data_IF_457965888649
#
_entry.id   IF_457965888649
#
_cell.length_a   1.000
_cell.length_b   1.000
_cell.length_c   1.000
_cell.angle_alpha   90.00
_cell.angle_beta   90.00
_cell.angle_gamma   90.00
#
_symmetry.space_group_name_H-M   'P 1'
#
loop_
_entity.id
_entity.type
_entity.pdbx_description
1 polymer ?
#
# COMPACT_ATOMS: atom_id res chain seq x y z
N UNK A 1 38.55 -36.45 -18.44
CA UNK A 1 36.42 -36.28 -18.42
C UNK A 1 36.60 -34.89 -17.23
N UNK A 2 35.70 -33.89 -18.08
CA UNK A 2 35.53 -32.77 -17.33
C UNK A 2 34.28 -32.98 -16.25
N UNK A 3 33.87 -32.81 -15.10
CA UNK A 3 32.73 -31.92 -14.45
C UNK A 3 32.17 -31.21 -15.10
N UNK A 4 30.90 -31.11 -15.10
CA UNK A 4 30.25 -29.85 -15.58
C UNK A 4 30.27 -28.81 -13.89
N UNK A 5 30.71 -27.66 -14.15
CA UNK A 5 30.01 -26.72 -12.79
C UNK A 5 28.70 -26.53 -12.24
N UNK A 6 28.88 -27.34 -11.06
CA UNK A 6 27.24 -27.08 -10.67
C UNK A 6 26.50 -25.47 -10.90
N UNK A 7 25.57 -25.54 -10.81
CA UNK A 7 24.40 -24.85 -11.33
C UNK A 7 24.17 -24.42 -9.66
N UNK A 8 24.64 -22.72 -9.31
CA UNK A 8 24.32 -21.75 -8.65
C UNK A 8 23.04 -21.86 -8.31
N UNK A 9 22.02 -21.93 -7.65
CA UNK A 9 20.60 -21.96 -7.70
C UNK A 9 19.99 -20.49 -7.40
N UNK A 10 19.58 -19.59 -8.48
CA UNK A 10 19.71 -18.42 -8.96
C UNK A 10 19.04 -18.06 -7.32
N UNK A 11 19.68 -16.72 -6.71
CA UNK A 11 18.91 -15.73 -6.08
C UNK A 11 18.62 -14.81 -6.86
N UNK A 12 17.36 -14.99 -6.97
CA UNK A 12 16.20 -13.32 -7.87
C UNK A 12 16.15 -12.95 -6.26
N UNK A 13 16.40 -12.36 -5.58
CA UNK A 13 15.80 -10.80 -4.55
C UNK A 13 15.16 -10.32 -5.82
N UNK A 14 13.71 -10.22 -5.64
CA UNK A 14 13.48 -9.29 -6.41
C UNK A 14 13.89 -7.84 -5.90
N UNK A 15 14.39 -6.81 -6.73
CA UNK A 15 14.62 -5.93 -6.82
C UNK A 15 13.33 -4.74 -6.39
N UNK A 16 12.60 -4.78 -5.78
CA UNK A 16 11.79 -3.11 -5.76
C UNK A 16 11.89 -1.92 -6.18
N UNK A 17 12.11 -1.50 -7.07
CA UNK A 17 12.71 -0.07 -6.91
C UNK A 17 12.22 0.86 -6.24
N UNK A 18 12.94 1.53 -5.50
CA UNK A 18 12.55 2.51 -4.10
C UNK A 18 11.55 3.17 -5.47
N UNK A 19 9.92 3.67 -4.09
CA UNK A 19 8.79 4.60 -4.45
C UNK A 19 9.71 5.97 -4.92
N UNK A 20 8.56 6.67 -6.17
CA UNK A 20 8.92 7.75 -6.60
C UNK A 20 9.01 8.59 -5.70
N UNK A 21 9.69 9.59 -5.34
CA UNK A 21 9.81 11.08 -4.23
C UNK A 21 9.21 12.02 -5.24
N UNK A 22 8.69 12.00 -6.31
CA UNK A 22 7.53 13.06 -7.11
C UNK A 22 5.95 12.21 -6.81
N UNK A 23 4.87 13.64 -6.00
CA UNK A 23 4.26 13.14 -5.58
C UNK A 23 3.00 12.20 -7.06
N UNK A 24 3.22 12.96 -8.38
CA UNK A 24 1.99 12.97 -9.01
C UNK A 24 2.50 11.73 -9.69
N UNK A 25 3.92 10.51 -10.01
CA UNK A 25 4.39 9.65 -9.89
C UNK A 25 4.14 8.53 -9.13
N UNK A 26 3.97 9.02 -7.67
CA UNK A 26 3.76 8.14 -6.68
C UNK A 26 2.09 7.98 -6.50
N UNK A 27 1.68 9.23 -6.98
CA UNK A 27 -0.02 8.66 -6.73
C UNK A 27 -0.54 8.08 -7.82
N UNK A 28 0.19 7.91 -9.16
CA UNK A 28 -0.01 6.88 -9.62
C UNK A 28 0.52 5.43 -9.83
N UNK A 29 1.68 5.32 -9.27
CA UNK A 29 1.72 3.75 -8.74
C UNK A 29 0.90 3.33 -7.79
N UNK A 30 0.17 4.34 -6.89
CA UNK A 30 -0.61 4.20 -5.36
C UNK A 30 -2.27 3.57 -5.72
N UNK A 31 -2.69 4.04 -7.16
CA UNK A 31 -3.83 4.02 -7.37
C UNK A 31 -3.92 4.03 -9.22
N UNK A 32 -4.71 3.20 -9.83
CA UNK A 32 -5.08 3.44 -11.06
C UNK A 32 -5.65 4.63 -11.52
N UNK A 33 -4.66 5.57 -12.63
CA UNK A 33 -5.20 6.60 -12.80
C UNK A 33 -6.20 6.72 -13.57
N UNK A 34 -6.81 5.70 -14.15
CA UNK A 34 -7.82 5.56 -15.49
C UNK A 34 -9.13 5.10 -14.21
N UNK A 35 -8.73 5.08 -12.90
CA UNK A 35 -10.27 5.41 -11.89
C UNK A 35 -10.57 6.97 -11.25
N UNK A 36 -9.51 7.55 -11.58
CA UNK A 36 -9.42 9.17 -11.01
C UNK A 36 -10.68 9.76 -10.70
N UNK A 37 -11.42 9.29 -11.36
CA UNK A 37 -12.75 10.21 -11.63
C UNK A 37 -13.93 9.43 -10.64
N UNK A 38 -13.56 8.04 -10.63
CA UNK A 38 -14.33 7.26 -9.46
C UNK A 38 -14.68 8.08 -7.83
N UNK A 39 -16.14 8.06 -7.64
CA UNK A 39 -16.21 8.20 -5.93
C UNK A 39 -14.76 7.47 -4.84
N UNK A 40 -14.36 6.01 -5.40
CA UNK A 40 -13.45 5.52 -4.34
C UNK A 40 -12.34 5.80 -4.53
N UNK A 41 -11.56 6.79 -5.29
CA UNK A 41 -10.51 6.93 -5.65
C UNK A 41 -9.48 7.44 -4.51
N UNK A 42 -10.34 8.51 -3.67
CA UNK A 42 -9.22 9.26 -2.39
C UNK A 42 -9.40 7.67 -1.44
N UNK A 43 -10.08 6.83 -1.38
CA UNK A 43 -9.73 5.50 -0.26
C UNK A 43 -8.87 4.77 -1.28
N UNK A 44 -8.80 4.44 -2.86
CA UNK A 44 -7.85 3.57 -3.59
C UNK A 44 -6.18 4.75 -3.15
N UNK A 45 -6.64 6.02 -3.35
CA UNK A 45 -4.83 6.76 -2.77
C UNK A 45 -4.31 6.62 -1.32
N UNK A 46 -5.22 6.43 -0.44
CA UNK A 46 -5.01 6.46 0.82
C UNK A 46 -4.73 4.60 1.30
N UNK A 47 -5.39 3.95 0.45
CA UNK A 47 -5.09 2.43 1.16
C UNK A 47 -3.84 2.25 0.17
N UNK A 48 -3.32 2.68 -1.19
CA UNK A 48 -1.89 2.64 -1.55
C UNK A 48 -0.93 2.51 -1.17
N UNK A 49 -0.76 4.00 0.22
CA UNK A 49 0.00 4.07 0.35
C UNK A 49 0.26 3.76 2.12
N UNK A 50 -0.78 3.54 3.03
CA UNK A 50 -0.75 2.52 3.39
C UNK A 50 -0.42 1.11 3.18
N UNK A 51 -0.22 0.39 2.07
CA UNK A 51 -0.39 -0.84 1.62
C UNK A 51 1.34 -0.56 1.12
N UNK A 52 1.82 0.71 1.21
CA UNK A 52 3.14 0.95 0.62
C UNK A 52 4.00 0.97 1.98
N UNK A 53 3.59 1.76 3.13
CA UNK A 53 3.99 2.14 4.36
C UNK A 53 4.06 0.43 5.24
N UNK A 54 3.19 -0.05 5.38
CA UNK A 54 3.09 -1.68 5.67
C UNK A 54 4.18 -2.65 4.75
N UNK A 55 4.42 -2.61 3.37
CA UNK A 55 5.13 -3.26 2.70
C UNK A 55 6.83 -3.18 2.53
N UNK A 56 6.90 -1.75 3.07
CA UNK A 56 8.50 -1.55 2.63
C UNK A 56 8.76 -0.22 3.82
N UNK A 57 9.92 -0.07 4.39
CA UNK A 57 10.49 0.45 5.47
C UNK A 57 10.67 1.70 4.42
N UNK A 58 10.02 2.70 4.59
CA UNK A 58 9.84 3.85 3.87
C UNK A 58 11.28 4.82 4.70
N UNK A 59 11.65 5.85 4.10
CA UNK A 59 13.00 6.60 4.73
C UNK A 59 12.42 7.80 4.75
N UNK A 60 13.08 9.26 5.20
CA UNK A 60 11.99 10.62 4.95
C UNK A 60 11.84 11.12 4.16
N UNK A 61 12.81 10.99 3.04
CA UNK A 61 11.87 11.62 1.94
C UNK A 61 10.34 11.15 1.10
N UNK A 62 10.80 9.76 1.70
CA UNK A 62 9.42 8.63 0.73
C UNK A 62 8.53 9.30 1.86
N UNK A 63 8.53 8.68 3.33
CA UNK A 63 7.26 9.22 3.67
C UNK A 63 7.29 10.84 3.59
N UNK A 64 7.64 11.98 3.28
CA UNK A 64 7.54 12.82 3.03
C UNK A 64 6.50 13.36 1.75
N UNK A 65 6.93 12.31 0.33
CA UNK A 65 6.25 12.43 -0.49
C UNK A 65 4.77 11.57 -0.41
N UNK A 66 4.39 10.41 0.59
CA UNK A 66 3.72 9.64 0.64
C UNK A 66 3.02 11.14 1.33
N UNK A 67 2.92 11.07 2.23
CA UNK A 67 2.03 12.66 2.76
C UNK A 67 1.84 14.47 2.05
N UNK A 68 2.50 14.30 0.92
CA UNK A 68 2.30 15.20 -0.06
C UNK A 68 0.98 14.50 -1.20
N UNK A 69 0.86 12.96 -1.43
CA UNK A 69 0.28 12.30 -1.80
C UNK A 69 -1.31 12.63 -1.10
N UNK A 70 -0.84 12.27 -0.06
CA UNK A 70 -2.59 12.13 0.94
C UNK A 70 -2.60 13.39 1.33
N UNK A 71 -2.08 14.72 1.23
CA UNK A 71 -2.33 16.49 1.10
C UNK A 71 -3.22 16.38 -0.40
N UNK A 72 -3.21 15.90 -1.49
CA UNK A 72 -3.65 16.32 -2.00
C UNK A 72 -5.12 15.17 -2.56
N UNK A 73 -5.47 14.28 -1.72
CA UNK A 73 -6.36 13.32 -1.97
C UNK A 73 -7.53 14.75 -1.48
N UNK A 74 -9.08 14.34 -2.34
CA UNK A 74 -9.72 15.09 -2.38
C UNK A 74 -10.69 14.44 -1.14
N UNK A 75 -11.28 15.47 0.05
CA UNK A 75 -11.98 15.23 1.15
C UNK A 75 -11.21 14.42 2.24
N UNK A 76 -9.85 14.88 2.34
CA UNK A 76 -8.67 14.14 3.10
C UNK A 76 -9.34 15.54 4.67
N UNK A 77 -9.46 14.82 5.94
CA UNK A 77 -9.39 16.05 6.58
C UNK A 77 -8.74 16.06 7.87
N UNK A 78 -8.04 16.73 8.44
CA UNK A 78 -7.15 16.49 9.54
C UNK A 78 -8.30 16.58 10.80
N UNK A 79 -8.06 15.72 11.68
CA UNK A 79 -9.04 14.84 12.75
C UNK A 79 -8.35 15.24 13.87
N UNK A 80 -7.32 15.93 13.85
CA UNK A 80 -6.72 16.59 15.47
C UNK A 80 -5.72 15.48 15.95
N UNK A 81 -4.69 15.89 17.11
CA UNK A 81 -4.24 14.67 17.88
C UNK A 81 -5.07 13.86 18.09
N UNK A 82 -4.50 12.60 17.64
CA UNK A 82 -5.01 11.11 18.49
C UNK A 82 -3.99 10.06 18.91
N UNK A 83 -4.20 9.39 19.85
CA UNK A 83 -3.66 8.13 20.41
C UNK A 83 -3.83 6.82 19.36
N UNK A 84 -2.78 5.64 18.81
CA UNK A 84 -3.35 4.97 18.45
C UNK A 84 -3.65 3.63 19.47
N UNK A 85 -4.10 2.50 18.79
CA UNK A 85 -4.62 1.35 20.39
C UNK A 85 -3.54 0.57 21.05
N UNK A 86 -2.24 1.18 20.43
CA UNK A 86 -0.96 0.89 21.22
C UNK A 86 -0.25 2.11 22.05
N UNK A 87 -0.95 3.15 22.27
CA UNK A 87 -0.50 3.99 23.09
C UNK A 87 0.45 5.23 22.16
N UNK A 88 0.31 4.99 21.03
CA UNK A 88 1.55 6.23 20.62
C UNK A 88 1.22 7.14 20.34
N UNK A 89 1.23 8.41 20.87
CA UNK A 89 0.70 9.70 19.81
C UNK A 89 0.74 9.74 18.48
N UNK A 90 0.24 10.76 17.72
CA UNK A 90 -0.22 11.16 16.55
C UNK A 90 -0.66 11.91 15.81
N UNK A 91 -0.51 12.32 14.70
CA UNK A 91 -1.96 12.90 14.46
C UNK A 91 -3.17 12.41 13.26
N UNK A 92 -4.28 12.26 13.29
CA UNK A 92 -5.33 11.75 12.82
C UNK A 92 -5.39 12.47 11.89
N UNK A 93 -5.48 11.76 10.23
CA UNK A 93 -6.12 12.26 9.13
C UNK A 93 -7.41 11.52 8.67
N UNK A 94 -9.00 11.77 8.64
CA UNK A 94 -9.52 10.90 8.05
C UNK A 94 -9.56 11.38 6.50
N UNK A 95 -9.89 9.92 5.42
CA UNK A 95 -10.39 10.07 4.12
C UNK A 95 -11.65 9.25 4.43
N UNK A 96 -12.92 10.23 3.81
CA UNK A 96 -13.95 9.34 3.66
C UNK A 96 -14.47 9.09 2.42
N UNK A 97 -14.65 8.13 2.05
CA UNK A 97 -14.92 7.81 0.00
C UNK A 97 -16.10 6.53 0.83
N UNK A 98 -17.42 6.83 -0.69
CA UNK A 98 -18.22 5.90 -0.45
C UNK A 98 -18.93 5.62 0.99
N UNK A 99 -19.04 4.83 1.29
CA UNK A 99 -19.47 4.35 2.52
C UNK A 99 -18.21 3.82 4.08
N UNK A 100 -17.29 4.25 2.98
CA UNK A 100 -15.85 3.86 4.47
C UNK A 100 -15.39 5.27 4.46
N UNK A 101 -14.56 4.98 5.75
CA UNK A 101 -14.00 6.40 6.42
C UNK A 101 -12.59 5.35 7.05
N UNK A 102 -10.97 5.94 6.12
CA UNK A 102 -10.04 5.48 6.82
C UNK A 102 -9.41 6.51 7.79
N UNK A 103 -9.12 6.53 8.63
CA UNK A 103 -8.50 6.61 9.69
C UNK A 103 -7.19 7.02 10.00
N UNK A 104 -6.03 7.86 9.14
CA UNK A 104 -4.50 7.77 9.47
C UNK A 104 -3.95 8.39 9.84
N UNK A 105 -3.01 7.38 11.02
CA UNK A 105 -2.44 8.39 12.46
C UNK A 105 -1.06 8.42 11.90
N UNK A 106 -0.22 9.61 12.28
CA UNK A 106 0.61 9.65 11.99
C UNK A 106 1.19 10.19 12.88
N UNK A 107 2.91 9.91 12.88
CA UNK A 107 3.75 10.18 14.13
C UNK A 107 4.24 11.47 13.35
N UNK A 108 4.07 12.55 14.77
CA UNK A 108 3.91 14.17 13.37
C UNK A 108 5.89 14.34 13.47
N UNK A 109 6.83 13.81 14.06
CA UNK A 109 8.23 14.07 13.93
C UNK A 109 8.83 13.61 12.74
N UNK A 110 8.14 12.38 12.24
CA UNK A 110 8.66 11.26 11.62
C UNK A 110 8.37 11.42 10.62
N UNK A 111 6.57 11.50 10.34
CA UNK A 111 6.46 10.92 9.08
C UNK A 111 5.62 10.05 8.92
N UNK A 112 5.93 9.17 10.33
CA UNK A 112 5.60 7.43 10.00
C UNK A 112 4.39 7.38 10.16
N UNK A 113 3.64 6.81 9.55
CA UNK A 113 1.86 5.88 9.64
C UNK A 113 2.10 4.91 10.27
N UNK A 114 1.41 5.19 11.76
CA UNK A 114 1.85 4.38 12.64
C UNK A 114 0.24 3.89 13.05
N UNK A 115 -0.93 3.95 12.49
CA UNK A 115 -2.01 3.64 12.58
C UNK A 115 -2.89 3.75 11.07
N UNK A 116 -3.31 3.00 10.77
CA UNK A 116 -4.42 3.10 9.57
C UNK A 116 -5.88 2.47 9.75
N UNK A 117 -6.87 2.09 10.94
CA UNK A 117 -7.75 1.60 11.23
C UNK A 117 -9.07 2.30 10.09
N UNK A 118 -9.38 1.36 9.49
CA UNK A 118 -10.70 1.30 8.51
C UNK A 118 -12.23 1.16 9.12
N UNK A 119 -13.08 1.94 8.87
CA UNK A 119 -14.34 1.46 8.92
C UNK A 119 -15.20 1.78 8.14
N UNK A 120 -16.28 1.00 7.67
CA UNK A 120 -16.72 0.61 6.83
C UNK A 120 -18.76 0.87 7.28
N UNK A 121 -19.41 1.53 6.86
CA UNK A 121 -20.75 1.95 7.22
C UNK A 121 -21.89 0.85 6.61
N UNK A 122 -21.41 0.00 5.47
CA UNK A 122 -22.66 -0.54 4.76
C UNK A 122 -22.09 -2.04 4.24
N UNK A 123 -23.40 -3.10 3.80
CA UNK A 123 -22.59 -3.92 3.28
C UNK A 123 -22.56 -4.04 1.77
N UNK A 124 -21.57 -4.12 1.52
CA UNK A 124 -21.35 -4.35 -0.19
C UNK A 124 -20.50 -5.82 -0.05
N UNK A 125 -20.99 -6.32 -1.20
CA UNK A 125 -20.35 -7.56 -1.77
C UNK A 125 -19.13 -7.33 -2.21
N UNK A 126 -17.97 -7.54 -1.89
CA UNK A 126 -16.74 -7.52 -3.35
C UNK A 126 -15.84 -6.02 -2.45
N UNK A 127 -16.23 -5.05 -1.22
CA UNK A 127 -15.35 -4.26 -0.60
C UNK A 127 -14.26 -4.53 -0.08
N UNK A 128 -13.56 -5.91 -0.26
CA UNK A 128 -12.92 -6.34 0.59
C UNK A 128 -11.96 -6.65 0.09
N UNK A 129 -10.65 -5.93 0.37
CA UNK A 129 -9.38 -6.65 -0.31
C UNK A 129 -8.68 -7.44 0.53
N UNK A 130 -8.47 -8.92 -0.58
CA UNK A 130 -7.92 -9.91 0.50
C UNK A 130 -6.17 -10.05 0.29
N UNK A 131 -6.05 -10.02 0.86
CA UNK A 131 -4.28 -10.31 0.83
C UNK A 131 -4.00 -11.81 0.78
N UNK A 132 -4.13 -12.41 -0.23
CA UNK A 132 -3.41 -13.69 -0.49
C UNK A 132 -2.04 -14.41 -0.57
N UNK A 133 -2.03 -14.39 0.94
CA UNK A 133 -0.34 -15.32 1.20
C UNK A 133 -0.11 -16.56 0.76
N UNK A 134 0.59 -16.45 -0.80
CA UNK A 134 0.38 -17.88 -0.98
C UNK A 134 1.42 -18.50 -0.21
N UNK A 135 1.39 -19.74 0.06
CA UNK A 135 2.69 -20.70 1.04
C UNK A 135 3.81 -20.55 -0.30
N UNK A 136 5.21 -20.61 -0.13
CA UNK A 136 5.81 -20.76 -1.12
C UNK A 136 6.40 -22.29 -1.59
N UNK A 137 5.44 -22.59 -2.12
CA UNK A 137 5.85 -24.04 -2.60
C UNK A 137 5.87 -23.82 -4.02
N UNK A 138 7.06 -23.89 -4.55
CA UNK A 138 7.77 -24.02 -6.31
C UNK A 138 6.61 -25.07 -6.44
N UNK A 139 6.56 -24.40 -7.80
CA UNK A 139 5.60 -25.14 -9.05
C UNK A 139 6.99 -26.15 -9.71
N UNK A 140 6.89 -27.18 -9.09
CA UNK A 140 8.14 -28.15 -9.95
C UNK A 140 7.34 -28.93 -11.34
N UNK A 141 5.86 -28.42 -11.62
CA UNK A 141 4.97 -29.20 -13.01
C UNK A 141 4.92 -27.87 -13.86
N UNK A 142 5.70 -28.17 -14.90
CA UNK A 142 5.52 -27.40 -16.56
C UNK A 142 3.85 -27.85 -16.44
N UNK A 143 3.20 -27.48 -16.63
CA UNK A 143 1.81 -27.53 -17.08
C UNK A 143 1.69 -28.16 -18.59
N UNK A 144 1.10 -29.12 -18.24
CA UNK A 144 1.12 -29.65 -20.06
C UNK A 144 0.17 -28.95 -20.58
N UNK A 145 0.41 -28.86 -21.55
CA UNK A 145 -0.41 -27.61 -22.90
C UNK A 145 -1.39 -28.59 -23.25
N UNK A 146 -2.80 -28.42 -23.08
CA UNK A 146 -3.82 -29.26 -23.73
C UNK A 146 -3.80 -28.62 -25.09
N UNK A 147 -4.10 -28.74 -26.05
CA UNK A 147 -4.32 -28.85 -27.18
C UNK A 147 -5.63 -29.07 -27.61
N UNK A 148 -6.21 -28.54 -28.77
CA UNK A 148 -7.60 -29.15 -29.03
C UNK A 148 -7.56 -29.98 -29.64
#
# INVERSE_FOLDING_TARGET
>A
MRHPPDTEPGTSTPTYPPPPLDPAALAGLLAPRELAAEPAYPRLLAGGVVGLATSQYLNREQRAACMRVLADVPGIAYAGASTDIAGRPGLAFTVAADMSTSTLVVDARTGEQIAAPERVTGQRPGLFSHVLILERGHTTKAGVALRP
#
